data_IF_135503806004
#
_entry.id   IF_135503806004
#
_cell.length_a   1.000
_cell.length_b   1.000
_cell.length_c   1.000
_cell.angle_alpha   90.00
_cell.angle_beta   90.00
_cell.angle_gamma   90.00
#
_symmetry.space_group_name_H-M   'P 1'
#
loop_
_entity.id
_entity.type
_entity.pdbx_description
1 polymer ?
#
# COMPACT_ATOMS: atom_id res chain seq x y z
N UNK A 1 -15.07 -12.11 18.01
CA UNK A 1 -15.50 -10.79 17.75
C UNK A 1 -14.29 -10.42 16.74
N UNK A 2 -14.87 -9.21 15.80
CA UNK A 2 -13.64 -8.86 15.02
C UNK A 2 -12.77 -8.04 15.80
N UNK A 3 -11.28 -7.83 15.55
CA UNK A 3 -10.55 -7.07 16.14
C UNK A 3 -9.76 -6.24 15.81
N UNK A 4 -9.43 -5.22 15.53
CA UNK A 4 -8.61 -4.39 14.34
C UNK A 4 -8.95 -2.72 14.42
N UNK A 5 -8.41 -1.99 13.79
CA UNK A 5 -8.54 -0.33 13.66
C UNK A 5 -9.85 -0.32 12.98
N UNK A 6 -10.74 -1.41 12.48
CA UNK A 6 -12.13 -0.92 11.66
C UNK A 6 -12.99 -1.07 12.20
N UNK A 7 -12.87 -1.74 13.88
CA UNK A 7 -14.02 -1.27 14.92
C UNK A 7 -14.07 -1.18 16.09
N UNK A 8 -12.68 -0.01 15.81
CA UNK A 8 -12.93 0.97 16.99
C UNK A 8 -13.64 2.27 16.60
N UNK A 9 -14.46 2.68 17.41
CA UNK A 9 -15.33 3.89 17.32
C UNK A 9 -15.06 5.25 17.05
N UNK A 10 -13.99 5.48 17.21
CA UNK A 10 -13.18 6.41 16.25
C UNK A 10 -12.81 6.39 14.83
N UNK A 11 -12.64 5.36 14.23
CA UNK A 11 -12.51 5.17 13.19
C UNK A 11 -12.92 5.73 12.14
N UNK A 12 -12.48 6.45 11.28
CA UNK A 12 -12.98 7.32 10.14
C UNK A 12 -12.73 6.68 8.41
N UNK A 13 -13.91 6.44 8.18
CA UNK A 13 -13.75 5.45 6.69
C UNK A 13 -13.69 5.83 5.57
N UNK A 14 -12.55 6.39 4.95
CA UNK A 14 -12.32 6.73 3.67
C UNK A 14 -12.49 5.24 2.31
N UNK A 15 -13.59 5.74 1.39
CA UNK A 15 -13.91 4.84 0.31
C UNK A 15 -13.96 6.16 -1.17
N UNK A 16 -13.78 7.59 -0.86
CA UNK A 16 -13.77 8.23 -2.03
C UNK A 16 -12.41 8.97 -1.94
N UNK A 17 -12.43 9.96 -3.01
CA UNK A 17 -11.32 10.85 -3.63
C UNK A 17 -10.44 10.67 -4.88
N UNK A 18 -10.52 8.77 -4.86
CA UNK A 18 -9.89 8.23 -6.33
C UNK A 18 -10.84 8.89 -7.96
N UNK A 19 -12.16 9.71 -7.68
CA UNK A 19 -12.40 10.08 -8.55
C UNK A 19 -12.56 8.28 -9.48
N UNK A 20 -12.78 7.29 -9.36
CA UNK A 20 -12.81 6.51 -10.25
C UNK A 20 -11.94 5.68 -10.76
N UNK A 21 -10.74 6.38 -10.54
CA UNK A 21 -9.58 6.12 -11.44
C UNK A 21 -8.80 5.34 -10.51
N UNK A 22 -8.11 4.05 -11.31
CA UNK A 22 -7.10 3.62 -10.03
C UNK A 22 -5.96 4.52 -10.52
N UNK A 23 -5.07 3.88 -9.71
CA UNK A 23 -3.35 4.61 -9.63
C UNK A 23 -3.12 4.52 -11.32
N UNK A 24 -2.50 5.29 -11.93
CA UNK A 24 -2.03 5.16 -13.17
C UNK A 24 0.36 5.65 -12.90
N UNK A 25 0.16 4.78 -13.96
CA UNK A 25 1.78 5.39 -14.17
C UNK A 25 2.47 6.78 -14.58
N UNK A 26 3.72 7.39 -13.71
CA UNK A 26 3.68 8.46 -13.83
C UNK A 26 3.12 9.28 -12.61
N UNK A 27 2.00 8.89 -12.20
CA UNK A 27 1.32 9.86 -11.10
C UNK A 27 1.55 10.50 -9.96
N UNK A 28 2.44 9.08 -8.95
CA UNK A 28 3.23 9.25 -8.26
C UNK A 28 4.65 10.38 -8.29
N UNK A 29 5.07 10.05 -9.28
CA UNK A 29 6.42 11.04 -9.70
C UNK A 29 6.11 12.08 -9.95
N UNK A 30 4.59 12.77 -10.69
CA UNK A 30 4.48 13.97 -11.33
C UNK A 30 3.84 14.72 -10.23
N UNK A 31 3.15 14.15 -9.03
CA UNK A 31 2.81 14.85 -7.65
C UNK A 31 4.15 15.00 -7.32
N UNK A 32 4.93 14.27 -6.51
CA UNK A 32 6.29 14.57 -6.02
C UNK A 32 7.26 15.48 -6.42
N UNK A 33 6.96 15.62 -7.98
CA UNK A 33 8.10 16.67 -8.68
C UNK A 33 7.11 18.14 -8.36
N UNK A 34 5.73 18.07 -8.48
CA UNK A 34 4.89 19.36 -7.84
C UNK A 34 5.25 19.84 -6.81
N UNK A 35 5.37 18.97 -5.87
CA UNK A 35 5.59 19.00 -4.11
C UNK A 35 6.68 19.81 -3.70
N UNK A 36 8.05 18.66 -4.51
CA UNK A 36 9.18 18.96 -4.36
C UNK A 36 9.53 20.37 -4.93
N UNK A 37 9.34 20.68 -6.00
CA UNK A 37 9.29 22.40 -6.65
C UNK A 37 8.66 23.46 -5.47
N UNK A 38 7.90 23.22 -4.66
CA UNK A 38 7.07 24.03 -4.05
C UNK A 38 6.93 24.17 -3.00
N UNK A 39 7.93 23.17 -2.04
CA UNK A 39 7.94 22.66 -0.67
C UNK A 39 8.19 24.45 0.03
N UNK A 40 8.47 25.01 -0.56
CA UNK A 40 9.47 26.39 0.04
C UNK A 40 8.79 27.26 0.05
N UNK A 41 7.36 26.87 -0.60
CA UNK A 41 6.39 28.36 -0.85
C UNK A 41 5.18 28.12 0.59
N UNK A 42 5.29 29.69 0.55
CA UNK A 42 3.66 29.75 1.85
C UNK A 42 2.91 29.11 1.04
N UNK A 43 1.51 28.51 1.53
CA UNK A 43 0.19 27.76 1.00
C UNK A 43 0.59 26.65 -0.24
N UNK A 44 1.90 26.28 -0.16
CA UNK A 44 1.71 25.62 -1.63
C UNK A 44 0.81 24.56 -1.90
N UNK A 45 -0.22 24.07 -1.46
CA UNK A 45 -1.01 23.43 -1.60
C UNK A 45 -1.65 23.64 -2.85
N UNK A 46 -2.21 24.86 -3.14
CA UNK A 46 -2.76 25.31 -4.04
C UNK A 46 -2.14 25.73 -5.81
N UNK A 47 -0.97 26.10 -5.32
CA UNK A 47 0.54 25.48 -6.35
C UNK A 47 0.46 24.34 -6.80
N UNK A 48 -0.30 23.49 -5.65
CA UNK A 48 0.26 22.27 -6.62
C UNK A 48 -1.25 21.11 -6.86
N UNK A 49 -2.37 22.21 -6.86
CA UNK A 49 -3.72 21.16 -7.57
C UNK A 49 -4.78 22.08 -7.37
N UNK A 50 -4.68 23.17 -8.17
CA UNK A 50 -5.79 24.43 -8.20
C UNK A 50 -5.59 23.87 -9.66
N UNK A 51 -6.22 25.11 -10.81
CA UNK A 51 -6.73 25.29 -11.89
C UNK A 51 -5.43 25.42 -12.80
N UNK A 52 -4.22 25.62 -12.29
CA UNK A 52 -2.88 25.63 -12.55
C UNK A 52 -2.07 24.22 -12.85
N UNK A 53 -2.87 23.02 -12.26
CA UNK A 53 -2.36 21.79 -12.19
C UNK A 53 -2.76 21.09 -13.50
N UNK A 54 -4.06 21.55 -13.88
CA UNK A 54 -4.76 21.35 -15.07
C UNK A 54 -3.69 21.18 -16.40
N UNK A 55 -2.96 22.31 -16.52
CA UNK A 55 -2.26 22.60 -17.55
C UNK A 55 -1.15 21.97 -17.23
N UNK A 56 -0.74 21.87 -15.84
CA UNK A 56 1.01 21.69 -15.94
C UNK A 56 0.97 19.89 -16.03
N UNK A 57 -0.16 19.29 -15.09
CA UNK A 57 0.64 17.36 -15.47
C UNK A 57 -0.44 17.24 -16.74
N UNK A 58 -1.16 17.95 -17.66
CA UNK A 58 -1.46 17.70 -18.73
C UNK A 58 -3.09 16.79 -18.77
N UNK A 59 -3.68 16.86 -17.64
CA UNK A 59 -4.66 16.15 -17.11
C UNK A 59 -5.85 16.69 -16.89
N UNK A 60 -6.75 16.39 -16.97
CA UNK A 60 -8.60 16.58 -16.40
C UNK A 60 -8.45 16.97 -14.83
N UNK A 61 -9.05 17.99 -14.65
CA UNK A 61 -9.52 18.32 -13.28
C UNK A 61 -9.57 17.00 -12.40
N UNK A 62 -10.61 16.71 -12.44
CA UNK A 62 -10.97 14.68 -11.83
C UNK A 62 -9.41 13.49 -11.44
N UNK A 63 -8.97 13.71 -12.70
CA UNK A 63 -7.41 12.88 -12.92
C UNK A 63 -6.72 14.29 -11.76
N UNK A 64 -6.56 15.14 -11.60
CA UNK A 64 -5.67 15.80 -10.60
C UNK A 64 -6.01 15.60 -9.18
N UNK A 65 -7.18 15.42 -9.22
CA UNK A 65 -7.93 15.16 -7.66
C UNK A 65 -7.78 13.62 -7.60
N UNK A 66 -7.75 12.98 -8.34
CA UNK A 66 -7.39 11.45 -8.17
C UNK A 66 -5.96 11.22 -8.00
N UNK A 67 -5.13 11.92 -8.66
CA UNK A 67 -3.59 12.19 -8.35
C UNK A 67 -2.77 12.07 -7.32
N UNK A 68 -3.40 13.73 -6.80
CA UNK A 68 -3.55 13.95 -5.01
C UNK A 68 -3.99 12.70 -4.11
N UNK A 69 -4.98 12.06 -4.76
CA UNK A 69 -5.37 11.38 -3.44
C UNK A 69 -4.54 10.16 -3.35
N UNK A 70 -4.11 9.55 -4.85
CA UNK A 70 -3.00 8.44 -5.05
C UNK A 70 -1.44 8.88 -3.97
N UNK A 71 -1.35 10.18 -4.31
CA UNK A 71 0.14 10.03 -4.10
C UNK A 71 0.09 10.55 -1.78
N UNK A 72 -0.95 10.75 -1.70
CA UNK A 72 -1.50 10.85 -0.13
C UNK A 72 -1.47 9.70 0.23
N UNK A 73 -2.24 8.29 -0.80
CA UNK A 73 -2.52 6.99 0.21
C UNK A 73 -1.33 6.19 -0.50
N UNK A 74 -0.35 6.66 -0.73
CA UNK A 74 0.88 5.64 -1.14
C UNK A 74 2.09 6.27 -0.36
N UNK A 75 1.51 7.38 0.37
CA UNK A 75 2.68 7.82 1.50
C UNK A 75 3.81 8.48 0.60
N UNK A 76 3.58 8.88 -0.18
CA UNK A 76 4.78 9.68 -1.42
C UNK A 76 4.84 11.16 -1.10
N UNK A 77 3.24 11.81 -0.38
CA UNK A 77 3.31 13.40 -0.05
C UNK A 77 2.55 13.19 1.58
N UNK A 78 2.66 14.40 1.98
CA UNK A 78 1.88 14.56 3.17
C UNK A 78 1.00 15.89 2.98
N UNK A 79 0.03 16.16 3.96
CA UNK A 79 -0.65 17.20 4.14
C UNK A 79 -0.65 17.38 5.54
N UNK A 80 0.43 17.76 5.91
CA UNK A 80 0.36 18.23 7.62
C UNK A 80 -0.73 19.70 7.85
N UNK A 81 -1.13 20.46 7.24
CA UNK A 81 -1.94 21.55 7.09
C UNK A 81 -2.99 21.63 6.34
N UNK A 82 -3.95 22.48 6.08
CA UNK A 82 -5.04 22.69 5.09
C UNK A 82 -4.57 23.12 4.27
N UNK A 83 -3.77 24.23 4.17
CA UNK A 83 -2.66 24.54 3.16
C UNK A 83 -1.55 24.46 2.80
N UNK A 84 -0.74 23.53 3.24
CA UNK A 84 0.13 22.89 2.99
C UNK A 84 0.33 21.47 2.69
N UNK A 85 1.52 20.98 1.94
CA UNK A 85 1.66 19.85 1.25
C UNK A 85 3.27 19.74 1.27
N UNK A 86 3.75 18.51 1.32
CA UNK A 86 5.54 18.60 1.55
C UNK A 86 6.09 17.21 1.32
N UNK A 87 6.82 16.72 0.28
CA UNK A 87 7.31 15.25 0.07
C UNK A 87 7.27 14.53 1.51
N UNK A 88 7.13 12.93 1.42
CA UNK A 88 7.63 12.41 2.62
C UNK A 88 9.13 11.67 2.41
N UNK A 89 9.38 10.67 4.10
CA UNK A 89 10.74 10.39 3.57
C UNK A 89 10.77 9.03 2.21
N UNK A 90 9.58 8.31 2.45
CA UNK A 90 9.57 7.55 1.04
C UNK A 90 9.29 7.89 -0.18
N UNK A 91 8.27 9.26 -0.12
CA UNK A 91 8.70 9.62 -1.60
C UNK A 91 10.11 10.35 -2.08
N UNK A 92 10.50 10.70 -1.08
CA UNK A 92 12.71 11.81 -1.14
C UNK A 92 13.12 10.03 -1.97
N UNK A 93 12.79 9.40 -0.80
CA UNK A 93 14.09 7.82 -1.59
C UNK A 93 13.38 7.49 -2.71
N UNK A 94 12.50 7.45 -3.42
CA UNK A 94 11.92 6.80 -4.41
C UNK A 94 12.23 7.74 -5.56
N UNK A 95 11.87 8.85 -5.21
CA UNK A 95 11.35 9.99 -6.55
C UNK A 95 12.53 11.57 -6.51
N UNK A 96 13.58 11.35 -5.27
CA UNK A 96 14.02 12.89 -5.17
C UNK A 96 15.41 12.86 -6.10
N UNK A 97 16.08 13.63 -6.45
CA UNK A 97 17.21 13.42 -6.90
C UNK A 97 18.38 12.42 -7.21
N UNK A 98 18.34 11.66 -6.09
CA UNK A 98 19.20 10.93 -6.52
C UNK A 98 18.10 9.13 -6.04
N UNK A 99 16.98 9.56 -5.92
CA UNK A 99 15.86 8.38 -5.53
C UNK A 99 16.00 7.22 -6.52
N UNK A 100 15.78 6.22 -5.97
CA UNK A 100 16.26 4.73 -6.23
C UNK A 100 15.48 4.36 -7.16
N UNK A 101 14.20 4.80 -7.94
CA UNK A 101 13.31 4.48 -8.38
C UNK A 101 12.55 5.56 -9.03
N UNK A 102 13.23 6.41 -9.95
CA UNK A 102 12.10 7.54 -10.36
C UNK A 102 10.89 7.32 -11.14
N UNK A 103 11.28 6.53 -11.57
CA UNK A 103 10.24 5.68 -12.79
C UNK A 103 8.81 4.89 -12.28
N UNK A 104 9.54 4.42 -10.64
CA UNK A 104 8.83 3.43 -10.58
C UNK A 104 8.61 1.85 -11.73
N UNK A 105 9.70 1.68 -11.96
CA UNK A 105 10.01 0.81 -12.70
C UNK A 105 10.05 -0.56 -11.85
N UNK A 106 10.69 -0.64 -10.37
CA UNK A 106 11.43 -1.87 -9.96
C UNK A 106 9.99 -2.42 -8.75
N UNK A 107 9.50 -3.55 -8.97
CA UNK A 107 8.67 -4.29 -8.02
C UNK A 107 8.34 -3.63 -6.92
N UNK A 108 9.41 -3.09 -6.70
CA UNK A 108 9.49 -3.12 -4.88
C UNK A 108 8.92 -1.99 -4.45
N UNK A 109 9.05 -0.90 -5.18
CA UNK A 109 8.21 0.43 -5.48
C UNK A 109 6.64 0.23 -5.44
N UNK A 110 6.56 -1.23 -6.09
CA UNK A 110 4.74 -1.36 -5.94
C UNK A 110 4.21 -1.59 -4.96
N UNK A 111 5.17 -3.21 -4.34
CA UNK A 111 5.09 -3.75 -2.84
C UNK A 111 4.79 -2.56 -2.08
N UNK A 112 5.70 -1.61 -2.35
CA UNK A 112 5.68 -0.24 -1.10
C UNK A 112 3.96 0.19 -1.40
N UNK A 113 3.92 0.78 -2.35
CA UNK A 113 2.76 1.32 -2.46
C UNK A 113 1.30 0.34 -1.88
N UNK A 114 1.72 -0.83 -2.46
CA UNK A 114 0.58 -1.80 -1.94
C UNK A 114 0.48 -1.91 0.15
N UNK A 115 1.57 -1.90 0.76
CA UNK A 115 1.61 -2.16 1.69
C UNK A 115 1.18 -0.58 2.28
N UNK A 116 1.09 0.66 1.68
CA UNK A 116 0.67 1.91 2.26
C UNK A 116 -0.91 1.99 2.17
N UNK A 117 -1.57 1.14 1.04
CA UNK A 117 -2.88 1.21 0.76
C UNK A 117 -3.76 -0.12 1.35
N UNK A 118 -2.89 -1.16 2.24
CA UNK A 118 -3.15 -2.31 2.47
C UNK A 118 -2.97 -2.82 3.87
N UNK A 119 -1.78 -2.36 4.29
CA UNK A 119 -1.32 -2.26 5.78
C UNK A 119 -1.44 -1.45 6.74
N UNK A 120 -2.54 -0.68 6.35
CA UNK A 120 -2.82 0.87 6.80
C UNK A 120 -4.43 0.69 6.86
N UNK A 121 -4.89 1.20 7.81
CA UNK A 121 -6.72 1.24 7.52
C UNK A 121 -7.38 2.17 7.18
N UNK A 122 -6.02 3.42 6.36
CA UNK A 122 -7.08 4.41 5.94
C UNK A 122 -7.72 4.40 4.68
N UNK A 123 -7.17 3.45 4.13
CA UNK A 123 -8.11 3.23 2.91
C UNK A 123 -9.43 1.44 3.24
N UNK A 124 -10.20 2.04 3.70
CA UNK A 124 -11.31 1.10 4.58
C UNK A 124 -11.31 -0.11 3.32
N UNK A 125 -11.59 0.00 2.24
CA UNK A 125 -11.78 -0.98 1.01
C UNK A 125 -10.79 -2.20 1.28
N UNK A 126 -9.10 -1.14 1.08
CA UNK A 126 -7.83 -2.29 0.73
C UNK A 126 -7.49 -3.02 2.09
N UNK A 127 -7.81 -1.72 2.80
CA UNK A 127 -7.00 -2.82 4.47
C UNK A 127 -8.36 -3.72 4.48
N UNK A 128 -9.56 -3.69 5.09
CA UNK A 128 -10.56 -4.87 4.79
C UNK A 128 -10.62 -5.79 3.72
N UNK A 129 -9.89 -6.22 2.17
CA UNK A 129 -9.91 -6.63 1.79
C UNK A 129 -8.71 -7.93 2.14
N UNK A 130 -7.44 -7.30 2.02
CA UNK A 130 -6.78 -7.91 2.41
C UNK A 130 -6.38 -8.49 3.93
N UNK A 131 -7.27 -7.39 4.76
CA UNK A 131 -6.76 -7.91 6.22
C UNK A 131 -7.70 -8.47 7.29
N UNK A 132 -8.89 -8.44 6.54
CA UNK A 132 -10.19 -8.87 6.94
C UNK A 132 -11.66 -9.91 6.13
N UNK A 133 -11.21 -9.79 4.96
CA UNK A 133 -11.45 -10.51 4.10
C UNK A 133 -11.68 -12.43 4.03
N UNK A 134 -12.44 -12.59 4.68
CA UNK A 134 -12.32 -14.41 4.77
C UNK A 134 -11.80 -15.37 3.79
N UNK A 135 -12.30 -14.92 2.47
CA UNK A 135 -12.08 -16.07 1.39
C UNK A 135 -11.39 -15.68 0.53
N UNK A 136 -10.57 -16.51 0.03
CA UNK A 136 -9.95 -16.61 -1.11
C UNK A 136 -10.37 -16.10 -2.87
N UNK A 137 -11.85 -16.38 -2.73
CA UNK A 137 -12.33 -15.96 -3.92
C UNK A 137 -13.30 -15.20 -3.59
N UNK A 138 -14.18 -14.34 -4.24
CA UNK A 138 -15.31 -13.59 -4.30
C UNK A 138 -16.04 -12.44 -5.47
N UNK A 139 -16.98 -13.00 -5.46
CA UNK A 139 -17.46 -11.98 -6.94
C UNK A 139 -17.84 -10.37 -6.25
N UNK A 140 -17.34 -9.67 -7.49
CA UNK A 140 -18.13 -8.10 -7.10
C UNK A 140 -19.40 -7.87 -5.93
N UNK A 141 -20.31 -8.19 -6.55
CA UNK A 141 -21.49 -7.88 -6.28
C UNK A 141 -21.41 -8.22 -4.23
N UNK A 142 -20.98 -9.69 -4.22
CA UNK A 142 -20.97 -10.32 -2.57
C UNK A 142 -20.09 -9.33 -2.33
N UNK A 143 -19.05 -8.95 -2.55
CA UNK A 143 -17.98 -8.19 -1.82
C UNK A 143 -18.45 -7.19 -1.58
N UNK A 144 -19.32 -6.08 -2.36
CA UNK A 144 -20.04 -5.11 -2.03
C UNK A 144 -21.11 -5.55 -1.20
N UNK A 145 -21.69 -5.86 -1.14
CA UNK A 145 -22.61 -6.50 -0.01
C UNK A 145 -22.03 -6.73 1.24
N UNK A 146 -21.17 -7.10 1.19
CA UNK A 146 -20.43 -7.82 2.53
C UNK A 146 -19.78 -5.91 3.30
N UNK A 147 -18.97 -5.53 2.23
CA UNK A 147 -18.72 -3.99 2.85
C UNK A 147 -20.01 -3.35 3.03
N UNK A 148 -21.31 -3.28 2.51
CA UNK A 148 -22.17 -2.23 3.19
C UNK A 148 -22.71 -2.71 4.47
N UNK A 149 -22.65 -3.94 4.79
CA UNK A 149 -22.79 -4.83 5.79
C UNK A 149 -22.14 -4.16 7.18
N UNK A 150 -20.34 -4.21 6.53
CA UNK A 150 -19.33 -3.96 7.53
C UNK A 150 -19.50 -2.29 8.23
N UNK A 151 -20.26 -1.75 7.13
CA UNK A 151 -20.28 -0.10 7.23
C UNK A 151 -22.01 -0.11 8.03
N UNK A 152 -22.77 -1.03 7.88
CA UNK A 152 -24.19 -0.75 9.14
C UNK A 152 -23.97 -1.25 9.71
N UNK A 153 -23.26 -2.00 10.48
CA UNK A 153 -22.87 -2.92 11.45
C UNK A 153 -22.08 -1.71 12.28
N UNK A 154 -20.99 -1.10 11.44
CA UNK A 154 -20.14 0.18 12.47
C UNK A 154 -20.81 1.59 12.25
N UNK A 155 -22.02 1.45 11.94
CA UNK A 155 -22.73 2.79 11.99
C UNK A 155 -22.20 3.61 11.13
N UNK A 156 -21.67 3.34 10.10
CA UNK A 156 -21.13 4.73 9.15
C UNK A 156 -21.84 4.91 8.12
N UNK A 157 -23.44 5.51 8.79
CA UNK A 157 -24.51 6.17 8.26
C UNK A 157 -24.45 7.45 7.05
N UNK A 158 -22.71 7.72 6.62
CA UNK A 158 -22.72 8.53 5.81
C UNK A 158 -22.13 7.76 4.11
N UNK A 159 -22.33 6.68 4.27
CA UNK A 159 -21.30 6.01 3.18
C UNK A 159 -22.98 5.38 2.60
N UNK A 160 -22.21 6.18 0.65
CA UNK A 160 -23.97 6.14 0.40
C UNK A 160 -23.59 4.57 -0.88
N UNK A 161 -24.24 4.14 -1.50
CA UNK A 161 -23.96 3.12 -1.92
C UNK A 161 -23.21 3.28 -3.30
N UNK A 162 -23.96 4.20 -3.87
CA UNK A 162 -22.85 4.95 -5.03
C UNK A 162 -21.06 4.97 -5.01
N UNK A 163 -21.15 5.11 -3.66
CA UNK A 163 -19.54 5.24 -3.65
C UNK A 163 -18.88 4.17 -3.39
N UNK A 164 -19.82 3.04 -2.31
CA UNK A 164 -19.22 2.18 -2.05
C UNK A 164 -18.89 0.69 -3.58
N UNK A 165 -19.58 1.03 -4.57
CA UNK A 165 -19.68 0.26 -5.61
C UNK A 165 -18.31 1.48 -6.79
N UNK A 166 -18.36 2.31 -6.36
CA UNK A 166 -17.71 2.86 -7.33
C UNK A 166 -16.23 2.81 -6.99
N UNK A 167 -15.87 2.48 -4.93
CA UNK A 167 -14.59 2.16 -4.39
C UNK A 167 -14.55 1.40 -5.09
N UNK A 168 -15.61 -0.23 -4.76
CA UNK A 168 -15.47 -1.56 -5.08
C UNK A 168 -14.50 -1.74 -6.50
N UNK A 169 -15.19 -1.08 -7.73
CA UNK A 169 -14.83 -1.17 -9.11
C UNK A 169 -13.47 -0.38 -9.25
N UNK A 170 -13.00 0.56 -8.25
CA UNK A 170 -11.53 0.80 -8.62
C UNK A 170 -10.60 0.05 -8.23
N UNK A 171 -11.01 -0.28 -6.51
CA UNK A 171 -10.34 -1.74 -5.98
C UNK A 171 -10.06 -2.68 -7.13
N UNK A 172 -10.73 -2.96 -7.50
CA UNK A 172 -10.95 -4.16 -8.25
C UNK A 172 -9.79 -3.67 -9.44
N UNK A 173 -10.12 -2.85 -9.97
CA UNK A 173 -9.46 -2.02 -11.21
C UNK A 173 -7.84 -1.94 -10.83
N UNK A 174 -7.94 -1.99 -9.50
CA UNK A 174 -6.05 -1.14 -9.07
C UNK A 174 -5.27 -2.61 -9.15
N UNK A 175 -6.01 -4.00 -9.22
CA UNK A 175 -5.21 -5.38 -8.88
C UNK A 175 -5.22 -6.27 -10.40
N UNK A 176 -6.74 -6.14 -10.90
CA UNK A 176 -6.76 -6.61 -11.74
C UNK A 176 -6.66 -6.24 -13.36
N UNK A 177 -5.79 -6.71 -13.82
CA UNK A 177 -5.53 -6.59 -15.16
C UNK A 177 -7.14 -7.11 -16.10
N UNK A 178 -7.01 -6.12 -17.08
CA UNK A 178 -8.52 -6.12 -17.84
C UNK A 178 -7.96 -6.82 -19.17
N UNK A 179 -8.67 -7.73 -19.21
CA UNK A 179 -8.77 -8.70 -20.75
C UNK A 179 -8.92 -7.38 -22.14
N UNK A 180 -7.69 -7.61 -22.63
CA UNK A 180 -7.98 -6.05 -23.99
C UNK A 180 -9.17 -6.80 -24.54
N UNK A 181 -10.08 -5.59 -24.55
CA UNK A 181 -11.40 -5.78 -25.59
C UNK A 181 -10.99 -4.46 -26.48
N UNK A 182 -11.49 -4.65 -27.36
CA UNK A 182 -11.03 -3.83 -28.63
C UNK A 182 -11.57 -2.13 -29.12
N UNK A 183 -12.99 -1.85 -27.49
CA UNK A 183 -13.94 -0.93 -28.10
C UNK A 183 -13.58 0.34 -26.80
N UNK A 184 -12.40 0.28 -26.38
CA UNK A 184 -12.10 1.31 -25.41
C UNK A 184 -10.88 2.14 -25.47
N UNK A 185 -11.56 3.64 -25.77
CA UNK A 185 -10.73 4.56 -26.18
C UNK A 185 -8.99 4.28 -25.47
N UNK A 186 -8.17 4.98 -25.93
CA UNK A 186 -6.83 4.92 -25.34
C UNK A 186 -6.08 5.43 -24.11
N UNK A 187 -7.11 6.12 -23.52
CA UNK A 187 -6.84 7.21 -22.10
C UNK A 187 -7.87 6.13 -21.44
N UNK A 188 -8.66 5.09 -21.73
CA UNK A 188 -9.42 4.41 -20.74
C UNK A 188 -8.98 2.90 -20.53
N UNK A 189 -7.95 2.86 -21.45
CA UNK A 189 -7.14 1.27 -21.56
C UNK A 189 -5.70 1.71 -20.62
N UNK A 190 -5.40 2.19 -19.85
CA UNK A 190 -3.94 2.18 -18.93
C UNK A 190 -4.62 1.48 -17.39
N UNK A 191 -3.87 0.74 -17.58
CA UNK A 191 -3.88 -0.27 -16.39
C UNK A 191 -3.15 0.58 -15.23
N UNK A 192 -3.90 -0.14 -13.91
CA UNK A 192 -2.98 0.63 -12.91
C UNK A 192 -1.79 -0.53 -13.28
N UNK A 193 -0.27 0.32 -12.29
CA UNK A 193 1.00 -0.61 -12.09
C UNK A 193 0.76 -1.74 -11.20
N UNK A 194 -0.31 -1.67 -9.96
CA UNK A 194 -0.16 -2.57 -9.08
C UNK A 194 -1.03 -3.92 -9.56
N UNK A 195 -1.19 -3.94 -10.89
CA UNK A 195 -1.74 -5.47 -11.49
C UNK A 195 -0.41 -6.17 -11.32
N UNK A 196 0.78 -5.81 -11.90
CA UNK A 196 2.13 -6.12 -12.03
C UNK A 196 2.43 -7.62 -10.81
N UNK A 197 1.78 -6.84 -9.20
CA UNK A 197 2.04 -7.72 -8.18
C UNK A 197 1.13 -9.02 -8.41
N UNK A 198 0.16 -9.26 -9.35
CA UNK A 198 -0.58 -10.31 -9.36
C UNK A 198 -1.44 -10.99 -8.06
N UNK A 199 -1.46 -10.48 -7.50
CA UNK A 199 -2.55 -10.30 -6.20
C UNK A 199 -3.42 -10.81 -5.96
N UNK A 200 -4.33 -10.12 -7.04
CA UNK A 200 -5.79 -10.55 -7.19
C UNK A 200 -6.10 -11.09 -8.95
N UNK A 201 -6.62 -12.12 -9.22
CA UNK A 201 -6.77 -12.21 -10.63
C UNK A 201 -8.04 -13.04 -10.92
N UNK A 202 -8.88 -12.68 -12.30
CA UNK A 202 -9.61 -12.90 -12.41
C UNK A 202 -9.65 -14.44 -12.69
N UNK A 203 -10.89 -15.37 -12.53
CA UNK A 203 -11.38 -16.78 -12.39
C UNK A 203 -12.48 -17.15 -13.73
N UNK A 204 -12.73 -16.12 -14.51
CA UNK A 204 -13.66 -16.21 -15.56
C UNK A 204 -15.17 -16.68 -15.44
N UNK A 205 -15.49 -16.89 -14.14
CA UNK A 205 -16.96 -16.61 -13.93
C UNK A 205 -17.54 -15.30 -13.74
N UNK A 206 -18.79 -14.97 -14.16
CA UNK A 206 -19.25 -13.79 -13.31
C UNK A 206 -18.30 -13.04 -12.96
N UNK A 207 -17.52 -12.26 -13.35
CA UNK A 207 -17.05 -10.90 -12.14
C UNK A 207 -16.62 -11.95 -10.94
N UNK A 208 -15.84 -12.90 -11.27
CA UNK A 208 -15.55 -13.46 -9.78
C UNK A 208 -13.99 -13.41 -10.06
N UNK A 209 -13.45 -13.38 -8.65
CA UNK A 209 -12.19 -13.09 -8.57
C UNK A 209 -11.60 -13.76 -7.64
N UNK A 210 -10.17 -14.33 -7.76
CA UNK A 210 -9.15 -14.39 -6.21
C UNK A 210 -8.28 -14.00 -6.28
N UNK A 211 -7.93 -13.91 -5.01
CA UNK A 211 -6.46 -13.23 -4.01
C UNK A 211 -5.75 -14.44 -4.19
N UNK A 212 -4.63 -14.20 -4.84
CA UNK A 212 -2.89 -15.12 -4.47
C UNK A 212 -2.38 -15.25 -3.87
N UNK A 213 -2.45 -15.98 -2.89
CA UNK A 213 -1.36 -16.40 -1.31
C UNK A 213 -0.52 -17.12 -1.83
N UNK A 214 0.95 -17.22 -1.17
CA UNK A 214 2.38 -18.07 -1.27
C UNK A 214 3.37 -16.79 -1.72
N UNK A 215 4.29 -17.22 -2.47
CA UNK A 215 5.69 -16.93 -2.36
C UNK A 215 5.18 -15.65 -3.39
N UNK A 216 5.60 -14.66 -2.86
CA UNK A 216 6.07 -13.01 -3.93
C UNK A 216 7.74 -13.20 -3.66
N UNK A 217 8.23 -14.06 -4.86
CA UNK A 217 9.79 -13.43 -5.31
C UNK A 217 9.99 -12.17 -5.63
N UNK A 218 9.09 -11.48 -6.44
CA UNK A 218 9.36 -9.92 -6.61
C UNK A 218 9.69 -9.06 -5.02
N UNK A 219 9.24 -9.42 -4.64
CA UNK A 219 8.69 -8.77 -2.73
C UNK A 219 10.29 -8.83 -2.35
N UNK A 220 11.09 -8.19 -1.94
CA UNK A 220 12.51 -8.44 -1.83
C UNK A 220 12.47 -7.68 -0.16
N UNK A 221 13.35 -8.56 0.83
CA UNK A 221 13.70 -8.54 2.24
C UNK A 221 13.78 -7.27 2.77
N UNK A 222 14.23 -5.83 2.24
CA UNK A 222 14.24 -4.91 2.57
C UNK A 222 12.66 -4.70 2.94
N UNK A 223 11.82 -4.21 1.63
CA UNK A 223 10.15 -3.93 1.90
C UNK A 223 9.85 -5.20 3.07
N UNK A 224 9.81 -6.38 2.66
CA UNK A 224 9.30 -6.83 4.11
C UNK A 224 9.47 -6.40 5.22
N UNK A 225 11.09 -6.25 5.75
CA UNK A 225 11.63 -5.58 7.13
C UNK A 225 10.99 -3.94 7.10
N UNK A 226 10.55 -3.19 6.18
CA UNK A 226 10.21 -2.00 6.67
C UNK A 226 8.57 -1.82 6.98
N UNK A 227 7.96 -3.34 6.40
CA UNK A 227 6.33 -3.18 6.84
C UNK A 227 6.40 -4.14 7.71
N UNK A 228 7.06 -4.75 8.29
CA UNK A 228 7.39 -5.49 9.55
C UNK A 228 7.53 -4.54 10.93
N UNK A 229 8.39 -3.77 10.46
CA UNK A 229 8.61 -2.57 11.29
C UNK A 229 7.66 -1.25 11.61
N UNK A 230 7.12 -0.78 10.55
CA UNK A 230 5.72 -0.27 10.36
C UNK A 230 5.09 -0.55 11.11
N UNK A 231 4.21 -1.88 10.82
CA UNK A 231 3.70 -2.77 11.74
C UNK A 231 3.57 -2.79 12.96
N UNK A 232 5.17 -3.44 12.83
CA UNK A 232 5.01 -3.24 14.99
C UNK A 232 5.39 -2.20 15.23
N UNK A 233 5.75 -0.99 14.47
CA UNK A 233 5.44 0.43 15.75
C UNK A 233 3.76 0.74 16.04
N UNK A 234 3.03 0.55 15.11
CA UNK A 234 1.63 0.71 15.68
C UNK A 234 0.88 -0.29 16.25
N UNK A 235 1.15 -1.80 16.65
CA UNK A 235 0.97 -2.80 17.22
C UNK A 235 0.81 -2.83 18.15
N UNK A 236 2.28 -2.22 19.02
CA UNK A 236 2.69 -2.71 19.67
C UNK A 236 4.46 -2.02 20.53
N UNK A 237 4.40 -1.92 21.55
CA UNK A 237 5.48 -0.89 21.87
C UNK A 237 6.46 -2.16 22.73
N UNK A 238 6.46 -2.96 22.52
CA UNK A 238 7.01 -4.94 23.35
C UNK A 238 8.22 -4.53 22.33
N UNK A 239 10.02 -5.36 23.01
CA UNK A 239 10.65 -5.60 22.25
C UNK A 239 10.48 -6.91 21.64
N UNK A 240 9.49 -7.52 21.43
CA UNK A 240 9.05 -8.40 21.11
C UNK A 240 8.04 -8.63 19.93
N UNK A 241 8.03 -9.52 19.23
CA UNK A 241 6.65 -9.40 18.43
C UNK A 241 6.46 -10.97 17.85
N UNK A 242 5.32 -12.04 17.84
CA UNK A 242 5.12 -12.84 17.68
C UNK A 242 5.09 -13.38 16.38
N UNK A 243 5.16 -14.92 16.30
CA UNK A 243 4.90 -15.08 14.91
C UNK A 243 3.37 -14.69 14.35
N UNK A 244 2.25 -15.25 15.15
CA UNK A 244 0.88 -14.92 14.98
C UNK A 244 0.86 -13.71 14.78
N UNK A 245 1.10 -12.60 15.14
CA UNK A 245 0.70 -10.89 14.88
C UNK A 245 1.09 -10.59 13.60
N UNK A 246 2.38 -11.10 13.49
CA UNK A 246 3.31 -10.92 12.21
C UNK A 246 2.34 -11.52 10.90
N UNK A 247 1.86 -13.02 10.90
CA UNK A 247 1.34 -13.81 10.04
C UNK A 247 -0.11 -13.59 9.48
N UNK A 248 -1.08 -13.09 10.62
CA UNK A 248 -2.45 -13.22 10.88
C UNK A 248 -3.15 -12.06 11.34
N UNK A 249 -2.58 -11.22 12.02
CA UNK A 249 -2.77 -9.62 12.81
C UNK A 249 -3.68 -9.02 11.39
N UNK A 250 -4.38 -7.97 11.73
CA UNK A 250 -4.74 -7.59 10.55
C UNK A 250 -4.00 -6.30 10.51
N UNK A 251 -3.42 -5.76 9.48
CA UNK A 251 -2.44 -5.40 9.30
C UNK A 251 -1.18 -5.52 8.75
N UNK A 252 -0.85 -7.01 9.67
CA UNK A 252 0.47 -7.65 9.39
C UNK A 252 1.13 -7.89 8.18
N UNK A 253 2.14 -8.00 7.72
CA UNK A 253 2.81 -8.49 6.80
C UNK A 253 2.36 -9.01 6.33
N UNK A 254 1.90 -10.66 6.75
CA UNK A 254 1.39 -11.87 6.23
C UNK A 254 0.37 -11.83 5.64
N UNK A 255 -1.09 -10.47 6.19
CA UNK A 255 -2.30 -11.08 5.42
C UNK A 255 -1.72 -9.75 4.56
N UNK A 256 -1.13 -8.47 4.73
CA UNK A 256 -0.86 -7.64 3.27
C UNK A 256 -0.46 -8.41 2.29
N UNK A 257 0.22 -8.96 2.11
CA UNK A 257 1.27 -9.63 0.99
C UNK A 257 0.86 -10.82 0.78
N UNK A 258 -0.41 -11.32 1.19
CA UNK A 258 -1.14 -12.68 0.97
C UNK A 258 -0.07 -13.63 0.93
N UNK A 259 1.09 -14.09 2.54
CA UNK A 259 1.42 -14.66 2.26
C UNK A 259 1.01 -15.86 2.92
N UNK A 260 1.50 -18.21 3.05
CA UNK A 260 0.97 -18.54 3.64
C UNK A 260 2.01 -18.59 4.83
N UNK A 261 2.19 -19.57 5.89
CA UNK A 261 2.96 -19.36 7.38
C UNK A 261 3.94 -19.93 6.80
N UNK A 262 4.52 -20.55 5.85
CA UNK A 262 6.43 -20.37 5.15
C UNK A 262 7.35 -19.66 4.59
N UNK A 263 6.18 -19.04 3.78
CA UNK A 263 6.30 -18.14 3.23
C UNK A 263 7.07 -16.79 4.32
N UNK A 264 6.00 -16.82 5.79
CA UNK A 264 6.52 -15.56 6.69
C UNK A 264 7.51 -15.77 7.13
N UNK A 265 7.71 -17.56 7.89
CA UNK A 265 8.78 -18.22 8.72
C UNK A 265 9.83 -17.67 7.37
N UNK A 266 9.72 -18.05 6.12
CA UNK A 266 11.67 -18.19 5.38
C UNK A 266 11.93 -16.42 5.28
N UNK A 267 11.17 -15.12 5.45
CA UNK A 267 11.32 -13.94 5.56
C UNK A 267 11.89 -13.73 7.21
N UNK A 268 11.36 -14.39 7.90
CA UNK A 268 11.88 -14.09 9.13
C UNK A 268 13.27 -14.69 9.56
N UNK A 269 13.69 -15.70 8.98
CA UNK A 269 14.99 -16.20 8.86
C UNK A 269 16.32 -15.59 8.29
N UNK A 270 15.58 -14.64 7.56
CA UNK A 270 17.13 -13.66 6.61
C UNK A 270 16.47 -12.74 7.74
N UNK A 271 15.99 -12.11 8.33
CA UNK A 271 16.11 -10.82 9.39
C UNK A 271 16.92 -10.51 9.81
N UNK A 272 17.85 -10.95 10.49
CA UNK A 272 19.14 -11.13 10.71
C UNK A 272 19.70 -10.51 10.00
N UNK A 273 20.48 -11.05 9.08
CA UNK A 273 21.52 -10.34 8.10
C UNK A 273 20.85 -9.40 7.63
N UNK A 274 19.73 -9.02 7.25
CA UNK A 274 19.25 -8.03 7.03
C UNK A 274 19.19 -6.60 7.67
N UNK A 275 18.88 -6.91 8.46
CA UNK A 275 19.15 -5.89 9.84
C UNK A 275 20.58 -5.80 10.62
N UNK A 276 21.65 -6.44 10.10
CA UNK A 276 22.86 -6.36 10.54
C UNK A 276 22.81 -6.61 12.25
N UNK A 277 22.21 -7.70 12.40
CA UNK A 277 21.57 -8.01 14.19
C UNK A 277 20.64 -7.33 15.12
N UNK A 278 20.08 -6.46 14.45
CA UNK A 278 19.19 -5.44 14.70
C UNK A 278 17.61 -6.22 15.30
N UNK A 279 17.46 -7.07 14.47
CA UNK A 279 16.23 -7.87 14.62
C UNK A 279 16.90 -9.22 14.61
N UNK A 280 16.29 -10.49 15.27
CA UNK A 280 16.49 -11.50 15.56
C UNK A 280 15.15 -12.42 15.69
N UNK A 281 14.83 -13.36 14.92
CA UNK A 281 14.04 -14.30 14.48
C UNK A 281 14.44 -15.52 15.98
N UNK A 282 13.51 -15.64 16.69
CA UNK A 282 13.62 -17.04 18.06
C UNK A 282 12.36 -17.51 17.97
N UNK A 283 12.81 -19.05 18.55
CA UNK A 283 11.94 -20.24 18.15
C UNK A 283 12.49 -20.80 19.69
N UNK A 284 12.89 -20.38 20.74
CA UNK A 284 13.29 -20.57 21.42
C UNK A 284 11.59 -21.26 22.75
N UNK A 285 11.62 -22.11 23.73
CA UNK A 285 11.14 -22.52 24.59
C UNK A 285 9.75 -22.51 23.94
N UNK A 286 9.50 -22.79 22.65
CA UNK A 286 8.40 -22.96 21.98
C UNK A 286 7.57 -21.72 21.52
N UNK A 287 8.09 -20.66 21.91
CA UNK A 287 8.05 -19.28 21.29
C UNK A 287 8.66 -18.77 20.23
N UNK A 288 7.48 -19.10 18.73
CA UNK A 288 8.02 -18.03 17.76
C UNK A 288 7.94 -16.67 17.73
N UNK A 289 8.87 -15.85 17.62
CA UNK A 289 8.34 -14.32 17.22
C UNK A 289 10.40 -13.96 16.98
N UNK A 290 10.27 -12.44 16.42
CA UNK A 290 11.23 -11.76 16.43
C UNK A 290 11.06 -10.92 17.97
N UNK A 291 12.43 -10.71 17.79
CA UNK A 291 13.50 -9.88 19.18
C UNK A 291 13.90 -8.70 18.48
N UNK A 292 13.24 -7.13 19.12
CA UNK A 292 14.44 -6.31 18.13
C UNK A 292 15.70 -6.01 19.51
N UNK A 293 16.95 -6.45 19.24
CA UNK A 293 17.86 -5.86 19.67
C UNK A 293 18.24 -4.84 20.09
N UNK A 294 18.23 -3.66 19.38
CA UNK A 294 18.42 -2.00 19.08
C UNK A 294 16.57 -1.71 18.54
N UNK A 295 16.89 -0.37 18.93
CA UNK A 295 15.88 0.35 18.52
C UNK A 295 16.23 1.06 17.14
N UNK A 296 15.15 0.66 15.93
CA UNK A 296 15.14 0.89 14.46
C UNK A 296 14.11 2.49 14.41
N UNK A 297 14.43 3.38 14.11
CA UNK A 297 14.20 4.88 14.10
C UNK A 297 13.05 4.79 12.92
N UNK A 298 12.82 5.26 12.09
CA UNK A 298 11.90 5.66 11.17
C UNK A 298 12.53 5.82 9.85
N UNK A 299 13.40 6.20 10.07
CA UNK A 299 14.99 7.29 9.14
C UNK A 299 15.79 5.29 8.49
N UNK A 300 16.24 4.81 9.84
CA UNK A 300 17.08 3.48 9.41
C UNK A 300 16.02 2.42 9.12
N UNK A 301 14.61 2.01 9.17
CA UNK A 301 13.75 1.37 8.56
C UNK A 301 13.40 1.62 7.33
N UNK A 302 13.43 3.01 6.91
CA UNK A 302 13.52 3.72 5.39
C UNK A 302 15.21 3.01 4.89
N UNK A 303 15.70 3.24 5.22
CA UNK A 303 17.07 3.00 4.98
C UNK A 303 17.41 1.12 4.11
N UNK A 304 17.10 0.79 5.12
CA UNK A 304 16.96 -0.87 4.38
C UNK A 304 16.03 -1.08 3.44
N UNK A 305 15.19 -0.18 3.10
CA UNK A 305 14.36 -0.42 1.42
C UNK A 305 15.85 -0.50 0.60
N UNK A 306 16.74 0.33 0.56
CA UNK A 306 17.84 0.85 -0.56
C UNK A 306 18.23 -0.63 -0.82
N UNK A 307 18.52 -1.46 -0.07
CA UNK A 307 19.28 -2.85 -0.49
C UNK A 307 18.18 -3.67 -1.39
N UNK A 308 16.73 -3.22 -1.64
CA UNK A 308 16.15 -4.05 -3.02
C UNK A 308 16.16 -3.26 -4.09
N UNK A 309 16.78 -1.97 -4.39
CA UNK A 309 17.30 -1.49 -5.51
C UNK A 309 18.31 -1.74 -5.98
N UNK A 310 19.35 -2.27 -5.55
CA UNK A 310 20.55 -2.81 -5.67
C UNK A 310 20.71 -4.03 -6.31
N UNK A 311 21.41 -3.84 -8.16
CA UNK A 311 21.10 -5.03 -8.75
C UNK A 311 22.42 -6.00 -7.94
N UNK A 312 21.81 -7.19 -8.33
CA UNK A 312 22.65 -8.43 -7.39
C UNK A 312 24.24 -8.73 -7.40
N UNK A 313 24.64 -8.15 -8.86
CA UNK A 313 25.55 -8.16 -8.82
C UNK A 313 26.80 -7.07 -7.72
N UNK A 314 26.30 -6.29 -7.26
CA UNK A 314 26.77 -5.03 -6.44
C UNK A 314 26.96 -5.49 -5.03
N UNK A 315 26.63 -6.50 -4.83
CA UNK A 315 26.44 -7.23 -3.43
C UNK A 315 27.65 -8.41 -2.97
N UNK A 316 28.25 -8.59 -3.79
CA UNK A 316 29.40 -9.37 -4.14
C UNK A 316 31.03 -9.06 -3.84
N UNK A 317 30.95 -7.54 -3.90
CA UNK A 317 31.94 -6.89 -4.25
C UNK A 317 32.10 -5.74 -2.94
N UNK A 318 31.41 -5.70 -1.90
CA UNK A 318 31.28 -5.17 -0.77
C UNK A 318 31.90 -5.88 0.44
#
# INVERSE_FOLDING_TARGET
>A
MARGPLFQDSYSPQFSGHETFPLRYGWLKKAYDRVAETEGMPENRAACWDDEAIARFGVGKNMVASMRHWAKAAGIIEEPTVNSVRTTGLGRLLFGARGVDPFMEHPASLWLVHWQLAGHAEKTTWFWAFSHYPAVTFERENFMKKLDRLAKDRNWSRVAQATLKNDVACFIRTYVARPPSGKVGHDDALESPLTELGLIKAIGKKDGFRFVRGAKSSLGDGVFTYALLDFWSRYSGAATLSFEAIAHAPGGPGRTFLFDENDVADRLVGLEDVTSGALRWSEAAGLKQVVRNTEIDACAALALLAGDYVEPGAREAA
#
